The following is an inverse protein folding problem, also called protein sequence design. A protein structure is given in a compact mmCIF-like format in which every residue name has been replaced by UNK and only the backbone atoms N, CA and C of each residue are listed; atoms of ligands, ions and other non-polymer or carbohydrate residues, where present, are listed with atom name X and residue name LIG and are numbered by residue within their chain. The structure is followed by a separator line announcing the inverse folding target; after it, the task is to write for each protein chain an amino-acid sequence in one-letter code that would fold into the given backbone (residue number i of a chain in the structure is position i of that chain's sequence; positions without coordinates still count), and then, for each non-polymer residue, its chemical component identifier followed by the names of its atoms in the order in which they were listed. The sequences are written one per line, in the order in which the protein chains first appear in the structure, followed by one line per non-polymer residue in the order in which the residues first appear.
data_IF_346958721359
#
_entry.id   IF_346958721359
#
_cell.length_a   1.000
_cell.length_b   1.000
_cell.length_c   1.000
_cell.angle_alpha   90.00
_cell.angle_beta   90.00
_cell.angle_gamma   90.00
#
_symmetry.space_group_name_H-M   'P 1'
#
loop_
_entity.id
_entity.type
_entity.pdbx_description
1 polymer ?
#
# COMPACT_ATOMS: atom_id res chain seq x y z
N UNK A 1 35.89 -34.89 -15.15
CA UNK A 1 34.31 -34.01 -15.43
C UNK A 1 33.91 -32.88 -14.43
N UNK A 2 34.88 -31.70 -14.82
CA UNK A 2 33.94 -30.29 -14.15
C UNK A 2 34.53 -29.23 -14.71
N UNK A 3 34.12 -29.24 -16.69
CA UNK A 3 34.54 -28.63 -17.00
C UNK A 3 32.98 -27.42 -17.56
N UNK A 4 31.47 -28.05 -16.98
CA UNK A 4 30.99 -27.35 -17.77
C UNK A 4 29.46 -26.83 -16.87
N UNK A 5 30.35 -26.43 -15.79
CA UNK A 5 29.08 -25.65 -15.24
C UNK A 5 29.35 -24.12 -14.87
N UNK A 6 30.82 -23.75 -15.81
CA UNK A 6 31.41 -22.43 -15.57
C UNK A 6 30.31 -21.11 -17.32
N UNK A 7 29.48 -22.34 -17.58
CA UNK A 7 29.73 -21.70 -18.94
C UNK A 7 27.24 -21.11 -19.00
N UNK A 8 26.49 -21.61 -17.51
CA UNK A 8 25.20 -21.58 -17.59
C UNK A 8 25.27 -20.39 -16.58
N UNK A 9 26.23 -19.79 -15.28
CA UNK A 9 26.35 -19.05 -14.79
C UNK A 9 26.66 -17.10 -15.22
N UNK A 10 27.21 -16.97 -16.33
CA UNK A 10 27.36 -16.20 -17.27
C UNK A 10 26.49 -15.99 -17.59
N UNK A 11 25.35 -16.34 -18.71
CA UNK A 11 24.23 -16.55 -18.85
C UNK A 11 23.48 -15.57 -18.09
N UNK A 12 23.17 -15.81 -16.93
CA UNK A 12 22.37 -15.71 -15.68
C UNK A 12 22.52 -14.28 -15.39
N UNK A 13 23.86 -13.63 -15.53
CA UNK A 13 24.42 -12.36 -15.20
C UNK A 13 24.39 -11.63 -15.79
N UNK A 14 24.31 -11.71 -17.50
CA UNK A 14 23.69 -10.86 -18.23
C UNK A 14 22.49 -10.90 -18.29
N UNK A 15 22.01 -11.62 -18.50
CA UNK A 15 20.12 -11.23 -18.28
C UNK A 15 20.16 -10.24 -16.93
N UNK A 16 20.70 -10.68 -15.44
CA UNK A 16 20.27 -9.63 -14.72
C UNK A 16 20.69 -8.43 -14.87
N UNK A 17 21.59 -8.32 -15.39
CA UNK A 17 22.49 -6.94 -15.72
C UNK A 17 21.43 -5.98 -16.56
N UNK A 18 20.77 -6.90 -18.05
CA UNK A 18 19.94 -6.04 -18.27
C UNK A 18 18.55 -5.86 -17.93
N UNK A 19 18.49 -6.48 -17.22
CA UNK A 19 16.79 -6.25 -16.50
C UNK A 19 17.08 -4.98 -15.75
N UNK A 20 18.14 -5.18 -14.87
CA UNK A 20 18.36 -3.66 -13.91
C UNK A 20 19.02 -2.76 -14.85
N UNK A 21 19.44 -2.46 -15.94
CA UNK A 21 19.79 -1.32 -16.99
C UNK A 21 18.33 -0.82 -17.55
N UNK A 22 17.63 -2.04 -17.43
CA UNK A 22 15.83 -1.35 -18.37
C UNK A 22 15.16 -0.96 -17.34
N UNK A 23 15.46 -1.09 -15.87
CA UNK A 23 14.75 -0.38 -14.48
C UNK A 23 15.12 0.39 -14.20
N UNK A 24 16.42 0.83 -14.66
CA UNK A 24 17.33 2.61 -14.52
C UNK A 24 16.93 3.29 -15.11
N UNK A 25 16.78 2.39 -17.07
CA UNK A 25 16.34 3.37 -17.89
C UNK A 25 14.95 4.07 -17.96
N UNK A 26 13.96 2.96 -17.31
CA UNK A 26 12.64 3.27 -17.00
C UNK A 26 12.03 4.58 -15.83
N UNK A 27 13.27 4.54 -14.78
CA UNK A 27 13.38 5.10 -13.94
C UNK A 27 13.82 6.50 -14.25
N UNK A 28 14.97 6.79 -15.10
CA UNK A 28 15.43 8.20 -15.38
C UNK A 28 14.46 8.81 -16.14
N UNK A 29 13.39 8.29 -17.49
CA UNK A 29 12.73 8.48 -18.26
C UNK A 29 11.38 8.95 -17.97
N UNK A 30 11.26 8.43 -16.02
CA UNK A 30 9.91 8.63 -15.44
C UNK A 30 10.42 10.07 -14.57
N UNK A 31 11.03 10.17 -14.38
CA UNK A 31 12.03 10.86 -13.71
C UNK A 31 11.87 12.21 -14.10
N UNK A 32 12.72 11.70 -15.84
CA UNK A 32 12.73 13.41 -16.25
C UNK A 32 11.61 13.72 -17.21
N UNK A 33 10.67 13.07 -17.28
CA UNK A 33 8.87 13.25 -17.93
C UNK A 33 8.21 13.89 -17.07
N UNK A 34 8.20 13.80 -15.98
CA UNK A 34 8.04 14.17 -14.91
C UNK A 34 8.45 15.82 -14.10
N UNK A 35 9.98 15.69 -14.11
CA UNK A 35 11.01 17.10 -13.65
C UNK A 35 10.78 17.72 -14.79
N UNK A 36 10.77 17.21 -15.98
CA UNK A 36 10.16 18.40 -17.31
C UNK A 36 9.28 19.65 -16.85
N UNK A 37 8.62 19.38 -16.12
CA UNK A 37 7.25 19.99 -16.23
C UNK A 37 7.73 20.88 -14.67
N UNK A 38 8.42 19.86 -13.45
CA UNK A 38 8.70 20.84 -11.99
C UNK A 38 9.93 21.33 -12.26
N UNK A 39 10.87 21.64 -13.62
CA UNK A 39 12.39 21.94 -13.75
C UNK A 39 12.39 23.36 -13.51
N UNK A 40 11.28 24.33 -14.28
CA UNK A 40 10.60 25.56 -14.20
C UNK A 40 10.62 26.15 -12.56
N UNK A 41 10.18 25.48 -11.87
CA UNK A 41 9.14 25.47 -10.91
C UNK A 41 10.13 25.20 -9.77
N UNK A 42 10.96 23.99 -9.62
CA UNK A 42 12.34 23.61 -8.97
C UNK A 42 13.26 24.70 -8.69
N UNK A 43 13.56 25.45 -10.20
CA UNK A 43 14.62 26.58 -10.34
C UNK A 43 13.79 27.99 -9.96
N UNK A 44 13.28 28.00 -9.74
CA UNK A 44 12.35 29.43 -9.26
C UNK A 44 11.73 29.02 -7.57
N UNK A 45 11.95 28.12 -7.33
CA UNK A 45 11.97 27.69 -5.79
C UNK A 45 13.11 28.05 -5.04
N UNK A 46 14.28 27.15 -5.66
CA UNK A 46 15.52 27.60 -5.36
C UNK A 46 16.09 28.80 -4.96
N UNK A 47 15.64 29.76 -6.04
CA UNK A 47 16.06 31.77 -5.43
C UNK A 47 15.09 31.97 -4.66
N UNK A 48 13.82 31.14 -3.75
CA UNK A 48 13.61 31.81 -3.07
C UNK A 48 13.78 31.88 -1.67
N UNK A 49 13.35 32.73 -0.23
CA UNK A 49 13.95 32.26 0.96
C UNK A 49 13.42 31.00 1.60
N UNK A 50 14.59 30.06 2.56
CA UNK A 50 13.85 29.11 3.23
C UNK A 50 12.54 28.84 3.57
N UNK A 51 12.24 29.90 3.85
CA UNK A 51 10.38 30.35 4.96
C UNK A 51 9.69 30.25 3.60
N UNK A 52 9.79 30.52 2.53
CA UNK A 52 8.69 30.85 1.62
C UNK A 52 8.88 29.18 1.06
N UNK A 53 10.40 28.80 0.56
CA UNK A 53 10.46 27.00 0.56
C UNK A 53 9.42 26.39 1.29
N UNK A 54 9.98 26.19 2.46
CA UNK A 54 8.90 25.53 3.66
C UNK A 54 7.69 25.65 3.59
N UNK A 55 6.92 26.89 3.25
CA UNK A 55 5.84 27.00 3.13
C UNK A 55 5.22 26.61 1.63
N UNK A 56 5.61 26.91 0.75
CA UNK A 56 5.06 26.20 -0.45
C UNK A 56 5.64 24.54 -0.31
N UNK A 57 6.06 23.94 0.27
CA UNK A 57 6.06 22.76 0.61
C UNK A 57 5.31 22.24 1.51
N UNK A 58 4.90 23.04 2.34
CA UNK A 58 4.05 22.63 3.49
C UNK A 58 2.49 22.22 3.03
N UNK A 59 2.42 23.62 2.07
CA UNK A 59 0.87 23.85 1.33
C UNK A 59 0.97 22.11 0.53
N UNK A 60 1.93 21.90 -0.52
CA UNK A 60 1.67 20.98 -1.65
C UNK A 60 1.77 19.58 -0.46
N UNK A 61 2.42 19.50 0.43
CA UNK A 61 2.61 18.03 1.40
C UNK A 61 0.82 18.32 1.89
N UNK A 62 0.70 19.27 2.42
CA UNK A 62 -0.60 19.51 3.02
C UNK A 62 -1.82 19.04 2.75
N UNK A 63 -2.11 19.28 1.16
CA UNK A 63 -3.51 18.85 0.42
C UNK A 63 -3.43 17.61 0.11
N UNK A 64 -2.20 16.57 0.26
CA UNK A 64 -2.25 14.93 0.51
C UNK A 64 -2.67 14.23 1.75
N UNK A 65 -1.55 15.41 3.10
CA UNK A 65 -2.20 14.41 4.46
C UNK A 65 -3.64 15.21 4.72
N UNK A 66 -4.45 15.91 4.26
CA UNK A 66 -5.76 15.91 4.39
C UNK A 66 -6.70 14.94 3.93
N UNK A 67 -6.24 13.47 3.41
CA UNK A 67 -6.54 12.49 3.13
C UNK A 67 -6.61 12.28 3.90
N UNK A 68 -6.25 11.58 4.52
CA UNK A 68 -6.05 10.84 6.40
C UNK A 68 -7.06 11.19 6.80
N UNK A 69 -8.53 10.81 7.44
CA UNK A 69 -9.48 11.19 8.10
C UNK A 69 -8.28 11.84 9.64
N UNK A 70 -7.58 11.25 10.32
CA UNK A 70 -7.26 11.19 11.35
C UNK A 70 -6.73 12.83 11.57
N UNK A 71 -6.12 13.39 10.39
CA UNK A 71 -5.78 14.55 10.10
C UNK A 71 -6.34 15.97 10.02
N UNK A 72 -7.84 15.64 9.72
CA UNK A 72 -8.69 16.62 9.57
C UNK A 72 -8.83 17.41 11.20
N UNK A 73 -9.13 16.51 12.44
CA UNK A 73 -9.19 16.44 13.24
C UNK A 73 -8.69 17.18 14.30
N UNK A 74 -6.98 17.38 13.76
CA UNK A 74 -5.80 17.86 14.63
C UNK A 74 -5.27 19.00 14.47
N UNK A 75 -5.29 19.72 15.43
CA UNK A 75 -4.95 21.86 15.45
C UNK A 75 -4.13 21.54 13.95
N UNK A 76 -3.75 23.14 13.80
CA UNK A 76 -3.48 23.63 12.78
C UNK A 76 -1.79 23.44 12.86
N UNK A 77 -1.28 23.74 13.96
CA UNK A 77 0.18 23.27 14.23
C UNK A 77 0.79 22.29 14.47
N UNK A 78 -0.12 20.88 14.75
CA UNK A 78 0.38 19.79 14.65
C UNK A 78 0.51 19.43 13.32
N UNK A 79 -0.54 19.76 12.46
CA UNK A 79 -0.46 20.10 10.96
C UNK A 79 0.61 20.08 10.18
N UNK A 80 1.55 21.63 10.43
CA UNK A 80 2.08 22.03 10.06
C UNK A 80 3.98 21.37 10.34
N UNK A 81 3.34 20.86 11.79
CA UNK A 81 5.28 20.20 12.46
C UNK A 81 4.79 18.70 11.40
N UNK A 82 3.92 17.86 11.33
CA UNK A 82 3.85 16.94 10.66
C UNK A 82 4.06 17.02 8.95
N UNK A 83 3.93 18.10 8.41
CA UNK A 83 4.04 18.12 6.98
C UNK A 83 5.45 19.31 6.79
N UNK A 84 6.09 19.32 7.99
CA UNK A 84 7.72 19.31 7.93
C UNK A 84 8.35 18.13 8.23
N UNK A 85 7.86 17.37 8.74
CA UNK A 85 8.46 15.81 9.09
C UNK A 85 7.96 15.10 8.18
N UNK A 86 6.82 14.92 6.75
CA UNK A 86 6.65 14.47 6.12
C UNK A 86 7.82 13.96 5.13
N UNK A 87 7.90 13.22 4.62
CA UNK A 87 8.99 12.69 3.57
C UNK A 87 8.57 12.45 1.94
N UNK A 88 9.38 12.53 1.31
CA UNK A 88 8.67 12.10 -0.36
C UNK A 88 9.31 11.41 -0.53
N UNK A 89 8.96 9.77 -1.19
CA UNK A 89 9.15 8.64 -1.97
C UNK A 89 8.98 8.63 -2.77
N UNK A 90 9.95 8.40 -4.06
CA UNK A 90 9.56 7.70 -5.44
C UNK A 90 10.11 5.93 -5.54
N UNK A 91 9.34 5.17 -5.59
CA UNK A 91 8.54 3.75 -5.82
C UNK A 91 8.33 3.50 -7.43
N UNK A 92 9.59 2.42 -7.76
CA UNK A 92 9.42 1.79 -8.67
C UNK A 92 8.96 0.49 -9.03
N UNK A 93 8.04 0.35 -10.29
CA UNK A 93 7.46 -0.46 -9.85
C UNK A 93 7.43 -2.42 -9.56
N UNK A 94 7.12 -2.80 -8.63
CA UNK A 94 7.49 -3.65 -7.90
C UNK A 94 7.66 -3.62 -6.78
N UNK A 95 8.34 -2.34 -6.03
CA UNK A 95 8.58 -1.93 -5.14
C UNK A 95 7.99 -1.86 -4.13
N UNK A 96 7.71 -2.66 -3.07
CA UNK A 96 6.77 -2.65 -1.34
C UNK A 96 7.16 -1.78 -0.74
N UNK A 97 5.69 -0.96 -0.76
CA UNK A 97 5.07 -0.19 0.25
C UNK A 97 5.04 -0.25 1.25
N UNK A 98 4.69 -1.45 1.86
CA UNK A 98 4.40 -2.62 3.01
C UNK A 98 4.07 -3.79 2.81
N UNK A 99 4.42 -4.33 4.08
CA UNK A 99 4.73 -5.99 4.09
C UNK A 99 3.36 -6.67 5.06
N UNK A 100 2.28 -7.43 4.71
CA UNK A 100 1.25 -7.57 5.49
C UNK A 100 1.88 -8.67 6.79
N UNK A 101 1.45 -8.42 7.62
CA UNK A 101 1.75 -9.25 8.92
C UNK A 101 3.59 -8.18 9.21
N UNK A 102 3.60 -7.46 8.50
CA UNK A 102 4.80 -6.48 9.71
C UNK A 102 4.35 -5.26 10.37
N UNK A 103 5.34 -4.86 10.79
CA UNK A 103 4.88 -3.53 11.87
C UNK A 103 4.97 -2.60 11.44
N UNK A 104 3.32 -1.62 11.05
CA UNK A 104 3.92 -0.43 10.30
C UNK A 104 4.56 0.83 11.22
N UNK A 105 5.54 1.09 10.15
CA UNK A 105 6.23 2.66 11.31
C UNK A 105 5.35 4.02 10.36
N UNK A 106 5.21 3.67 9.47
CA UNK A 106 4.82 5.24 9.04
C UNK A 106 3.24 4.62 7.73
N UNK A 107 2.42 5.37 7.98
CA UNK A 107 1.23 5.53 7.35
C UNK A 107 1.98 6.57 5.89
N UNK A 108 1.12 5.94 4.62
CA UNK A 108 1.64 6.55 3.29
C UNK A 108 0.78 6.62 2.60
N UNK A 109 0.95 8.21 2.15
CA UNK A 109 -0.25 8.52 0.70
C UNK A 109 0.09 8.42 -0.76
N UNK A 110 -0.87 7.88 -1.38
CA UNK A 110 -0.49 8.41 -2.91
C UNK A 110 -0.67 9.60 -3.70
N UNK A 111 0.45 10.12 -4.42
CA UNK A 111 0.41 11.49 -4.60
C UNK A 111 0.22 11.06 -5.95
N UNK A 112 0.83 10.33 -6.77
CA UNK A 112 0.55 10.11 -8.27
C UNK A 112 1.12 8.42 -8.61
N UNK A 113 0.73 7.39 -9.45
CA UNK A 113 1.27 6.38 -9.67
C UNK A 113 0.35 5.60 -9.49
N UNK A 114 0.41 4.21 -9.24
CA UNK A 114 -0.32 3.45 -8.79
C UNK A 114 -0.10 2.23 -8.08
N UNK A 115 -0.55 1.69 -7.07
CA UNK A 115 -0.31 0.81 -6.22
C UNK A 115 -1.37 -0.52 -6.58
N UNK A 116 -0.94 -1.79 -6.15
CA UNK A 116 -1.59 -2.86 -5.95
C UNK A 116 -1.55 -3.18 -4.57
N UNK A 117 -2.44 -3.82 -4.11
CA UNK A 117 -2.70 -4.52 -3.00
C UNK A 117 -2.82 -5.64 -3.05
N UNK A 118 -2.21 -6.58 -2.10
CA UNK A 118 -2.06 -8.08 -1.98
C UNK A 118 -2.63 -8.71 -1.25
N UNK A 119 -3.89 -9.17 -0.38
CA UNK A 119 -4.69 -9.55 0.42
C UNK A 119 -3.70 -10.70 1.13
N UNK A 120 -3.22 -11.37 1.81
CA UNK A 120 -2.72 -12.73 2.25
C UNK A 120 -4.07 -12.44 3.06
N UNK A 121 -4.87 -14.13 2.58
CA UNK A 121 -5.69 -14.18 3.80
C UNK A 121 -5.18 -15.18 4.20
N UNK A 122 -4.55 -14.98 5.77
CA UNK A 122 -3.96 -16.14 6.83
C UNK A 122 -4.99 -17.04 6.98
N UNK A 123 -4.55 -18.28 6.42
CA UNK A 123 -5.47 -19.59 6.41
C UNK A 123 -5.59 -20.29 5.25
N UNK A 124 -5.22 -19.50 3.97
CA UNK A 124 -5.78 -20.30 2.83
C UNK A 124 -4.23 -20.64 2.30
N UNK A 125 -3.72 -21.80 2.27
CA UNK A 125 -2.97 -22.01 2.07
C UNK A 125 -2.72 -22.69 0.13
N UNK A 126 -3.74 -22.66 -0.62
CA UNK A 126 -3.87 -23.31 -1.89
C UNK A 126 -4.36 -22.23 -2.73
N UNK A 127 -3.66 -22.11 -3.69
CA UNK A 127 -4.61 -21.71 -5.21
C UNK A 127 -4.37 -20.22 -5.19
N UNK A 128 -3.57 -19.36 -5.24
CA UNK A 128 -3.58 -17.92 -5.23
C UNK A 128 -3.61 -17.54 -7.13
N UNK A 129 -5.12 -17.95 -7.13
CA UNK A 129 -5.90 -17.27 -8.41
C UNK A 129 -6.74 -16.02 -7.98
N UNK A 130 -6.37 -15.14 -7.13
CA UNK A 130 -7.00 -14.25 -6.59
C UNK A 130 -6.79 -13.18 -7.57
N UNK A 131 -7.55 -12.79 -8.35
CA UNK A 131 -8.29 -11.59 -8.88
C UNK A 131 -7.40 -10.90 -8.11
N UNK A 132 -6.31 -9.98 -8.15
CA UNK A 132 -5.49 -8.88 -7.51
C UNK A 132 -6.62 -7.67 -7.66
N UNK A 133 -7.64 -7.31 -6.93
CA UNK A 133 -8.23 -6.18 -7.19
C UNK A 133 -7.03 -5.21 -7.65
N UNK A 134 -6.92 -4.25 -8.26
CA UNK A 134 -6.19 -3.28 -8.95
C UNK A 134 -7.21 -1.83 -8.33
N UNK A 135 -7.04 -2.19 -6.98
CA UNK A 135 -7.65 -0.74 -6.21
C UNK A 135 -6.35 0.00 -6.05
N UNK A 136 -5.92 0.93 -6.13
CA UNK A 136 -5.31 1.72 -6.07
C UNK A 136 -5.38 2.98 -4.71
N UNK A 137 -5.29 1.68 -3.78
CA UNK A 137 -5.02 2.76 -2.63
C UNK A 137 -4.47 3.61 -2.51
N UNK A 138 -5.69 5.35 -1.81
CA UNK A 138 -4.92 6.41 -2.13
C UNK A 138 -4.40 6.41 -0.49
N UNK A 139 -4.53 5.65 0.19
CA UNK A 139 -3.48 5.84 2.06
C UNK A 139 -3.16 4.32 1.86
N UNK A 140 -2.07 4.23 2.83
CA UNK A 140 -1.77 2.79 2.84
C UNK A 140 -1.22 2.68 4.40
N UNK A 141 -1.89 1.99 5.60
CA UNK A 141 -1.14 2.08 6.89
C UNK A 141 -1.51 3.22 7.84
N UNK A 142 -2.70 3.88 7.42
CA UNK A 142 -3.29 4.91 7.99
C UNK A 142 -3.74 4.77 9.78
N UNK A 143 -3.95 3.87 9.88
CA UNK A 143 -4.02 3.05 11.54
C UNK A 143 -3.45 3.06 12.01
N UNK A 144 -2.03 2.93 11.80
CA UNK A 144 -0.36 2.66 12.51
C UNK A 144 -0.49 4.36 13.09
N UNK A 145 -1.08 5.17 12.94
CA UNK A 145 -1.21 6.90 13.58
C UNK A 145 -2.27 6.87 14.62
N UNK A 146 -3.40 5.64 14.77
CA UNK A 146 -4.41 5.95 15.33
C UNK A 146 -4.01 5.19 16.64
N UNK A 147 -2.77 4.55 16.58
CA UNK A 147 -2.12 4.16 18.14
C UNK A 147 -1.35 4.20 18.55
N UNK A 148 -0.39 4.33 19.62
CA UNK A 148 1.03 4.48 20.07
C UNK A 148 1.35 3.15 19.56
N UNK A 149 0.91 2.23 20.18
CA UNK A 149 1.29 0.51 20.06
C UNK A 149 1.73 0.14 19.26
N UNK A 150 2.43 -1.27 18.93
CA UNK A 150 2.76 -1.50 17.27
C UNK A 150 1.75 -2.33 16.39
N UNK A 151 1.30 -1.32 15.80
CA UNK A 151 0.19 -1.80 14.37
C UNK A 151 0.69 -2.59 13.05
N UNK A 152 0.06 -4.04 13.27
CA UNK A 152 0.49 -4.78 11.67
C UNK A 152 0.20 -4.31 10.44
N UNK A 153 0.52 -4.15 9.45
CA UNK A 153 0.05 -3.72 7.91
C UNK A 153 -0.89 -5.24 7.62
N UNK A 154 -2.36 -4.49 7.34
CA UNK A 154 -3.07 -5.57 7.12
C UNK A 154 -2.87 -6.40 5.53
N UNK A 155 -2.16 -5.44 4.94
CA UNK A 155 -1.81 -6.33 3.57
C UNK A 155 -0.43 -5.79 3.43
N UNK A 156 -0.04 -6.64 2.07
CA UNK A 156 1.09 -6.21 0.88
C UNK A 156 0.61 -5.38 -0.18
N UNK A 157 1.49 -4.26 0.39
CA UNK A 157 1.02 -3.14 -1.00
C UNK A 157 2.71 -2.79 -1.39
N UNK A 158 2.21 -3.11 -3.38
CA UNK A 158 3.51 -2.71 -3.82
C UNK A 158 2.88 -1.56 -5.29
N UNK A 159 4.00 -0.80 -5.24
CA UNK A 159 3.65 0.00 -6.65
C UNK A 159 3.84 -0.78 -7.98
N UNK A 160 2.47 -0.83 -8.65
CA UNK A 160 1.98 -1.55 -9.65
C UNK A 160 2.61 -0.78 -10.94
N UNK A 161 3.27 0.67 -10.39
CA UNK A 161 3.70 1.82 -11.92
C UNK A 161 4.66 2.19 -10.80
N UNK A 162 5.55 3.39 -11.55
CA UNK A 162 6.59 4.42 -10.69
C UNK A 162 5.39 5.56 -10.41
N UNK A 163 5.78 5.59 -9.03
CA UNK A 163 4.85 6.08 -7.85
C UNK A 163 5.49 6.97 -6.97
N UNK A 164 4.82 8.11 -6.61
CA UNK A 164 5.19 9.05 -5.38
C UNK A 164 4.26 9.17 -4.54
N UNK A 165 4.53 8.95 -3.39
CA UNK A 165 4.48 8.18 -1.89
C UNK A 165 4.90 9.65 -0.90
N UNK A 166 4.04 10.01 -0.33
CA UNK A 166 4.49 10.94 1.04
C UNK A 166 4.64 9.81 2.10
N UNK A 167 5.21 9.84 2.78
CA UNK A 167 5.50 8.97 4.17
C UNK A 167 5.24 10.02 5.41
N UNK A 168 4.30 9.59 6.12
CA UNK A 168 3.69 10.10 7.74
C UNK A 168 4.76 8.96 8.81
N UNK A 169 5.93 9.21 9.02
CA UNK A 169 6.64 8.73 10.07
C UNK A 169 5.60 8.57 11.72
N UNK A 170 5.36 7.30 11.93
CA UNK A 170 4.71 7.21 13.04
C UNK A 170 5.69 7.90 14.82
N UNK A 171 6.64 7.70 14.56
CA UNK A 171 7.43 8.50 15.39
C UNK A 171 7.42 10.21 15.97
N UNK A 172 7.81 10.46 14.69
CA UNK A 172 7.69 12.22 14.24
C UNK A 172 6.03 12.70 14.16
N UNK A 173 4.82 11.63 14.11
CA UNK A 173 3.66 12.24 14.22
C UNK A 173 3.25 12.11 15.44
N UNK A 174 3.87 10.99 16.36
CA UNK A 174 3.40 10.93 17.57
C UNK A 174 4.13 12.63 18.86
N UNK A 175 5.34 12.68 18.08
CA UNK A 175 6.33 14.06 18.57
C UNK A 175 5.38 15.35 18.13
N UNK A 176 4.87 15.32 17.28
CA UNK A 176 4.35 15.96 16.29
C UNK A 176 2.92 16.46 17.28
N UNK A 177 2.13 15.88 17.42
CA UNK A 177 1.31 16.31 18.54
C UNK A 177 1.08 16.07 19.83
N UNK A 178 -0.05 17.30 20.41
CA UNK A 178 -0.25 18.15 21.80
C UNK A 178 -0.06 16.72 22.62
N UNK A 179 0.65 16.58 24.06
CA UNK A 179 0.48 15.44 24.85
C UNK A 179 -0.78 15.49 25.25
N UNK A 180 -1.84 16.41 25.38
CA UNK A 180 -3.11 16.71 25.86
C UNK A 180 -4.23 15.41 24.68
N UNK A 181 -3.68 15.27 23.04
CA UNK A 181 -4.30 14.42 22.57
C UNK A 181 -4.06 13.26 22.57
N UNK A 182 -2.99 12.58 22.53
CA UNK A 182 -2.23 11.51 22.81
C UNK A 182 -3.54 11.07 24.01
N UNK A 183 -4.25 11.75 24.98
CA UNK A 183 -5.20 10.61 25.91
C UNK A 183 -6.47 10.41 25.44
N UNK A 184 -6.73 11.15 24.06
CA UNK A 184 -7.77 11.04 23.42
C UNK A 184 -7.69 10.22 22.06
N UNK A 185 -6.63 9.68 21.86
CA UNK A 185 -6.98 9.20 20.61
C UNK A 185 -7.06 7.74 21.36
N UNK A 186 -6.01 7.58 22.27
CA UNK A 186 -5.81 6.02 23.02
C UNK A 186 -7.11 5.43 23.57
N UNK A 187 -8.36 6.46 23.66
CA UNK A 187 -9.64 5.66 23.82
C UNK A 187 -10.49 5.33 22.86
N UNK A 188 -10.10 5.54 22.21
CA UNK A 188 -10.66 4.79 20.34
C UNK A 188 -10.36 3.49 20.14
N UNK A 189 -9.25 2.90 20.24
CA UNK A 189 -8.39 1.82 20.07
C UNK A 189 -8.95 0.74 21.26
N UNK A 190 -9.13 0.88 22.19
CA UNK A 190 -9.26 -0.12 23.26
C UNK A 190 -10.55 -0.74 23.10
N UNK A 191 -11.52 -0.46 22.31
CA UNK A 191 -12.81 -0.90 22.13
C UNK A 191 -13.18 -1.90 21.18
N UNK A 192 -12.71 -1.50 20.01
CA UNK A 192 -12.70 -2.22 19.03
C UNK A 192 -11.95 -3.80 18.26
N UNK A 193 -11.17 -3.77 19.52
CA UNK A 193 -9.97 -5.57 19.75
C UNK A 193 -9.95 -6.26 20.99
N UNK A 194 -11.30 -5.81 21.65
CA UNK A 194 -11.63 -7.00 22.39
C UNK A 194 -12.81 -8.00 21.93
N UNK A 195 -13.16 -7.77 20.95
CA UNK A 195 -14.28 -8.70 20.26
C UNK A 195 -13.75 -9.87 19.00
N UNK A 196 -13.04 -10.61 19.69
CA UNK A 196 -12.76 -11.74 18.73
C UNK A 196 -11.73 -13.24 19.58
N UNK A 197 -11.31 -13.05 20.69
CA UNK A 197 -10.36 -13.97 21.20
C UNK A 197 -11.15 -14.88 22.23
N UNK A 198 -12.36 -14.84 22.08
CA UNK A 198 -13.17 -16.04 22.92
C UNK A 198 -13.66 -16.93 22.19
N UNK A 199 -13.19 -17.95 21.38
CA UNK A 199 -13.90 -19.16 20.94
C UNK A 199 -12.76 -20.05 20.35
N UNK A 200 -12.40 -21.48 21.65
CA UNK A 200 -12.21 -22.72 21.25
C UNK A 200 -11.04 -23.30 22.01
N UNK A 201 -11.29 -23.58 23.26
CA UNK A 201 -11.38 -24.78 23.80
C UNK A 201 -12.52 -25.52 23.71
N UNK A 202 -12.79 -25.69 22.85
CA UNK A 202 -13.36 -27.59 22.29
C UNK A 202 -12.88 -28.32 23.03
N UNK A 203 -13.31 -29.18 23.72
CA UNK A 203 -13.01 -30.86 24.59
C UNK A 203 -12.99 -31.45 23.22
N UNK A 204 -11.70 -32.41 23.33
CA UNK A 204 -11.26 -33.36 23.10
C UNK A 204 -12.49 -34.92 23.26
N UNK A 205 -13.42 -35.14 22.73
CA UNK A 205 -14.10 -36.10 22.67
C UNK A 205 -13.98 -37.32 21.73
N UNK A 206 -13.52 -38.29 21.58
CA UNK A 206 -13.30 -39.59 21.04
C UNK A 206 -14.65 -40.48 20.32
N UNK A 207 -14.60 -40.66 19.28
CA UNK A 207 -15.51 -41.71 19.26
C UNK A 207 -16.02 -42.13 17.72
N UNK A 208 -15.37 -43.24 16.67
CA UNK A 208 -15.61 -44.10 15.97
C UNK A 208 -16.11 -43.78 14.50
N UNK A 209 -16.00 -44.37 13.53
CA UNK A 209 -15.88 -44.93 12.05
C UNK A 209 -17.94 -45.21 12.05
N UNK A 210 -18.14 -44.80 10.92
CA UNK A 210 -18.27 -46.09 10.27
C UNK A 210 -18.33 -45.44 8.24
N UNK A 211 -17.98 -46.51 7.98
CA UNK A 211 -17.96 -46.82 5.97
C UNK A 211 -19.04 -46.30 5.49
N UNK A 212 -19.30 -46.07 4.83
CA UNK A 212 -20.62 -46.21 3.76
C UNK A 212 -20.19 -45.09 2.25
N UNK A 213 -20.12 -46.43 1.36
CA UNK A 213 -21.20 -46.06 0.36
C UNK A 213 -21.04 -44.56 -1.33
N UNK A 214 -20.63 -45.45 -2.61
CA UNK A 214 -20.62 -45.50 -3.47
C UNK A 214 -22.50 -44.15 -4.01
N UNK A 215 -21.12 -42.89 -4.71
CA UNK A 215 -22.93 -42.06 -5.79
C UNK A 215 -21.83 -41.56 -6.56
N UNK A 216 -21.45 -42.15 -8.06
CA UNK A 216 -22.10 -42.43 -9.33
C UNK A 216 -22.79 -41.12 -10.31
N UNK A 217 -22.29 -40.30 -10.72
CA UNK A 217 -22.87 -39.16 -12.62
C UNK A 217 -23.47 -38.72 -12.10
N UNK A 218 -23.23 -37.57 -12.55
CA UNK A 218 -24.08 -36.36 -13.34
C UNK A 218 -23.44 -35.15 -14.43
N UNK A 219 -23.13 -35.51 -15.82
CA UNK A 219 -22.90 -34.67 -16.71
C UNK A 219 -24.18 -33.98 -16.92
N UNK A 220 -23.98 -32.31 -17.13
CA UNK A 220 -24.82 -31.96 -17.91
C UNK A 220 -24.29 -30.66 -17.92
N UNK A 221 -23.91 -30.59 -19.56
CA UNK A 221 -24.00 -29.45 -20.54
C UNK A 221 -25.10 -28.69 -20.54
N UNK A 222 -24.60 -27.27 -20.35
CA UNK A 222 -26.04 -26.00 -20.90
C UNK A 222 -25.12 -24.87 -21.97
N UNK A 223 -24.67 -25.33 -23.25
CA UNK A 223 -25.14 -24.17 -23.94
C UNK A 223 -25.49 -22.40 -23.54
N UNK A 224 -24.34 -21.27 -24.26
CA UNK A 224 -24.15 -20.47 -24.81
C UNK A 224 -25.49 -19.95 -25.75
N UNK A 225 -26.13 -18.62 -25.82
CA UNK A 225 -26.55 -17.80 -26.58
C UNK A 225 -27.59 -16.78 -25.79
N UNK A 226 -27.55 -15.50 -26.24
CA UNK A 226 -27.14 -14.50 -26.74
C UNK A 226 -28.27 -13.11 -25.95
N UNK A 227 -27.69 -12.10 -26.64
CA UNK A 227 -27.74 -10.54 -27.58
C UNK A 227 -29.25 -10.33 -26.40
N UNK A 228 -28.70 -8.77 -25.78
CA UNK A 228 -29.12 -7.76 -26.81
C UNK A 228 -28.68 -6.20 -26.44
N UNK A 229 -28.19 -5.39 -27.16
CA UNK A 229 -28.33 -3.72 -27.06
C UNK A 229 -29.52 -3.17 -27.27
N UNK A 230 -29.72 -1.84 -26.06
CA UNK A 230 -30.38 -1.06 -26.32
C UNK A 230 -29.32 0.11 -25.52
N UNK A 231 -29.40 1.33 -26.19
CA UNK A 231 -29.04 2.97 -26.47
C UNK A 231 -30.11 3.72 -26.22
N UNK A 232 -30.64 4.19 -25.26
CA UNK A 232 -31.17 5.49 -25.67
C UNK A 232 -30.73 6.43 -24.06
N UNK A 233 -30.33 7.28 -24.39
CA UNK A 233 -30.84 8.71 -23.92
C UNK A 233 -30.58 9.84 -24.73
N UNK A 234 -31.72 10.64 -25.07
CA UNK A 234 -31.93 11.56 -25.39
C UNK A 234 -31.95 12.83 -24.84
N UNK A 235 -31.02 13.78 -25.52
CA UNK A 235 -31.14 15.31 -24.54
C UNK A 235 -32.36 15.77 -24.59
N UNK A 236 -32.56 16.98 -23.03
CA UNK A 236 -33.08 18.02 -22.63
C UNK A 236 -32.13 18.75 -22.30
#
# INVERSE_FOLDING_TARGET
MHLQKTHVEDRYLVRFLETVQLKVKAYLRYIFDRRRIHAKEAALINFLPDQLKGQIRRSQVRMYLERIPLMRELERDSIEKICDAAETFDLMQGDAVSNAGTVADAAWVLVSGRLRVTKRLVGQTESLNTNASIVSPLIVDEHCLEEDGPVLSRCTTLAAESSELIRVGKEHFFQSISVNRRKSLNLRGTALYAVNHHQSMGSFDQASTPSGARGRRGSTVTVSHAVQAAAVISSS
#
